data_IF_890373946641
#
_entry.id   IF_890373946641
#
_cell.length_a   1.000
_cell.length_b   1.000
_cell.length_c   1.000
_cell.angle_alpha   90.00
_cell.angle_beta   90.00
_cell.angle_gamma   90.00
#
_symmetry.space_group_name_H-M   'P 1'
#
loop_
_entity.id
_entity.type
_entity.pdbx_description
1 polymer ?
#
# COMPACT_ATOMS: atom_id res chain seq x y z
N UNK A 1 12.64 -26.81 7.74
CA UNK A 1 12.48 -26.21 8.87
C UNK A 1 11.80 -25.01 8.72
N UNK A 2 10.41 -24.96 9.30
CA UNK A 2 9.74 -23.77 9.74
C UNK A 2 10.68 -22.29 10.25
N UNK A 3 10.87 -21.80 9.53
CA UNK A 3 11.52 -20.31 10.16
C UNK A 3 10.83 -20.03 11.39
N UNK A 4 11.23 -19.69 12.49
CA UNK A 4 10.34 -19.33 13.36
C UNK A 4 9.92 -17.39 13.26
N UNK A 5 9.34 -16.99 11.94
CA UNK A 5 8.81 -15.57 11.37
C UNK A 5 8.35 -15.29 12.73
N UNK A 6 8.73 -13.80 13.89
CA UNK A 6 8.08 -13.21 14.93
C UNK A 6 7.31 -11.96 13.63
N UNK A 7 6.22 -11.04 14.47
CA UNK A 7 5.58 -10.39 13.62
C UNK A 7 6.51 -9.04 12.96
N UNK A 8 7.93 -8.81 14.08
CA UNK A 8 8.74 -7.18 13.41
C UNK A 8 9.39 -8.09 12.16
N UNK A 9 9.92 -9.17 12.66
CA UNK A 9 10.49 -9.62 11.47
C UNK A 9 9.93 -10.29 10.15
N UNK A 10 8.43 -10.20 10.08
CA UNK A 10 7.80 -10.36 8.69
C UNK A 10 7.46 -8.80 8.27
N UNK A 11 6.98 -8.17 9.16
CA UNK A 11 6.69 -6.70 8.83
C UNK A 11 8.11 -6.00 8.35
N UNK A 12 9.10 -6.30 8.58
CA UNK A 12 10.36 -5.94 8.11
C UNK A 12 10.93 -6.74 6.70
N UNK A 13 10.76 -7.66 6.44
CA UNK A 13 10.69 -8.87 5.30
C UNK A 13 9.66 -7.66 4.65
N UNK A 14 8.67 -7.77 4.79
CA UNK A 14 7.73 -6.98 3.99
C UNK A 14 7.87 -5.39 3.54
N UNK A 15 8.48 -4.87 4.89
CA UNK A 15 8.69 -3.16 4.24
C UNK A 15 9.66 -3.22 3.26
N UNK A 16 10.48 -4.51 3.39
CA UNK A 16 11.84 -4.38 2.40
C UNK A 16 11.78 -4.52 1.31
N UNK A 17 10.15 -4.91 0.94
CA UNK A 17 9.06 -5.09 0.01
C UNK A 17 8.87 -3.77 -0.78
N UNK A 18 8.41 -2.97 -0.38
CA UNK A 18 8.42 -1.55 -0.26
C UNK A 18 9.07 -0.37 -0.85
N UNK A 19 10.16 -0.58 -0.63
CA UNK A 19 10.90 0.58 -1.40
C UNK A 19 12.20 -0.44 -2.00
N UNK A 20 12.27 -0.56 -3.05
CA UNK A 20 13.54 -0.52 -3.71
C UNK A 20 14.54 -2.46 -3.75
N UNK A 21 13.66 -3.27 -3.29
CA UNK A 21 14.80 -4.85 -2.97
C UNK A 21 13.89 -5.88 -3.28
N UNK A 22 12.62 -5.74 -3.52
CA UNK A 22 12.16 -7.14 -3.77
C UNK A 22 11.02 -6.98 -4.85
N UNK A 23 10.64 -5.69 -5.35
CA UNK A 23 9.81 -5.30 -6.70
C UNK A 23 9.54 -6.71 -7.84
N UNK A 24 8.19 -7.28 -7.96
CA UNK A 24 8.63 -8.21 -8.71
C UNK A 24 9.60 -8.25 -10.00
N UNK A 25 10.23 -8.78 -10.42
CA UNK A 25 11.02 -8.65 -11.95
C UNK A 25 10.66 -8.25 -13.00
N UNK A 26 10.77 -6.74 -13.16
CA UNK A 26 10.35 -6.17 -14.45
C UNK A 26 9.53 -5.17 -13.90
N UNK A 27 8.73 -4.43 -12.66
CA UNK A 27 7.71 -3.97 -12.37
C UNK A 27 8.61 -2.96 -11.82
N UNK A 28 8.43 -1.58 -12.76
CA UNK A 28 9.36 -0.52 -12.78
C UNK A 28 8.06 0.80 -12.60
N UNK A 29 8.39 1.48 -11.70
CA UNK A 29 7.47 2.41 -11.09
C UNK A 29 7.03 3.67 -12.09
N UNK A 30 8.09 3.80 -13.17
CA UNK A 30 7.79 4.68 -13.95
C UNK A 30 7.11 4.10 -14.82
N UNK A 31 6.46 2.76 -15.00
CA UNK A 31 5.97 2.49 -15.81
C UNK A 31 4.30 1.59 -15.37
N UNK A 32 4.55 1.21 -14.17
CA UNK A 32 3.61 1.47 -13.41
C UNK A 32 2.61 2.54 -13.55
N UNK A 33 2.86 3.46 -12.72
CA UNK A 33 2.37 4.80 -12.74
C UNK A 33 1.56 5.15 -13.93
N UNK A 34 1.89 4.91 -15.02
CA UNK A 34 0.81 5.52 -16.02
C UNK A 34 -0.13 4.66 -16.14
N UNK A 35 0.23 3.71 -15.86
CA UNK A 35 -0.72 1.92 -16.33
C UNK A 35 -1.96 2.49 -15.32
N UNK A 36 -1.53 2.44 -13.82
CA UNK A 36 -2.41 2.31 -13.11
C UNK A 36 -3.01 3.70 -13.22
N UNK A 37 -2.97 4.68 -13.57
CA UNK A 37 -3.29 6.24 -13.79
C UNK A 37 -4.64 5.94 -15.34
N UNK A 38 -4.07 4.64 -16.48
CA UNK A 38 -5.15 4.60 -17.35
C UNK A 38 -5.89 3.70 -17.19
N UNK A 39 -6.04 2.85 -16.08
CA UNK A 39 -6.89 1.72 -15.74
C UNK A 39 -8.42 2.72 -14.69
N UNK A 40 -7.44 3.99 -13.99
CA UNK A 40 -8.17 4.44 -13.31
C UNK A 40 -8.62 5.28 -14.12
N UNK A 41 -9.27 5.74 -15.18
CA UNK A 41 -9.38 6.96 -16.07
C UNK A 41 -8.67 8.32 -15.54
N UNK A 42 -7.50 8.46 -15.31
CA UNK A 42 -6.48 9.26 -14.93
C UNK A 42 -7.23 10.05 -13.14
N UNK A 43 -8.09 8.89 -12.53
CA UNK A 43 -9.02 10.19 -11.78
C UNK A 43 -7.97 9.22 -10.21
N UNK A 44 -8.17 10.64 -8.66
CA UNK A 44 -7.73 9.95 -8.21
C UNK A 44 -8.81 9.24 -6.65
N UNK A 45 -8.51 7.99 -6.60
CA UNK A 45 -9.40 7.89 -5.61
C UNK A 45 -9.87 8.10 -4.23
N UNK A 46 -8.51 8.80 -3.83
CA UNK A 46 -8.52 9.62 -2.37
C UNK A 46 -9.29 10.69 -2.68
N UNK A 47 -9.22 11.33 -3.93
CA UNK A 47 -9.53 12.70 -4.33
C UNK A 47 -11.49 12.99 -3.26
N UNK A 48 -12.01 13.96 -2.75
CA UNK A 48 -13.34 14.06 -2.38
C UNK A 48 -13.97 14.34 -3.85
N UNK A 49 -15.18 14.08 -3.64
CA UNK A 49 -16.05 13.84 -5.37
C UNK A 49 -15.95 15.68 -6.15
N UNK A 50 -16.04 16.01 -5.44
CA UNK A 50 -16.00 17.66 -5.55
C UNK A 50 -14.29 18.12 -6.08
N UNK A 51 -13.94 17.39 -5.63
CA UNK A 51 -12.35 17.73 -6.22
C UNK A 51 -11.36 16.75 -6.45
N UNK A 52 -12.03 16.05 -7.57
CA UNK A 52 -11.25 14.67 -8.00
C UNK A 52 -10.37 15.27 -9.41
N UNK A 53 -9.04 15.44 -8.43
CA UNK A 53 -8.44 15.98 -9.73
C UNK A 53 -7.88 15.42 -10.24
N UNK A 54 -7.20 15.34 -11.69
CA UNK A 54 -6.22 14.66 -12.80
C UNK A 54 -4.97 14.40 -11.92
N UNK A 55 -4.47 12.81 -12.17
CA UNK A 55 -3.46 12.27 -12.16
C UNK A 55 -2.18 12.82 -12.52
N UNK A 56 -0.95 13.41 -12.25
CA UNK A 56 -0.45 13.74 -13.24
C UNK A 56 0.86 12.70 -13.12
N UNK A 57 1.45 12.34 -14.06
CA UNK A 57 2.75 11.25 -14.19
C UNK A 57 4.22 11.72 -14.42
N UNK A 58 4.07 12.82 -13.29
CA UNK A 58 5.74 13.29 -12.72
C UNK A 58 6.26 12.84 -11.88
N UNK A 59 6.04 11.39 -11.33
CA UNK A 59 6.44 11.07 -10.19
C UNK A 59 6.74 12.00 -8.91
N UNK A 60 6.44 13.46 -8.87
CA UNK A 60 6.74 14.03 -7.62
C UNK A 60 5.01 13.92 -7.19
N UNK A 61 4.08 13.95 -8.20
CA UNK A 61 2.71 14.67 -7.62
C UNK A 61 2.05 13.44 -7.19
N UNK A 62 2.18 12.30 -8.53
CA UNK A 62 1.36 11.48 -8.22
C UNK A 62 1.97 9.85 -7.44
N UNK A 63 2.00 8.99 -6.68
CA UNK A 63 2.60 7.77 -6.35
C UNK A 63 1.47 6.77 -5.88
N UNK A 64 2.13 5.47 -6.18
CA UNK A 64 1.53 4.27 -6.26
C UNK A 64 1.20 3.97 -4.71
N UNK A 65 -0.23 3.76 -4.15
CA UNK A 65 -0.66 3.16 -2.98
C UNK A 65 -1.38 2.13 -3.11
N UNK A 66 -1.10 0.94 -2.20
CA UNK A 66 -1.24 -0.07 -1.92
C UNK A 66 -2.69 0.24 -0.83
N UNK A 67 -3.64 -0.40 -1.34
CA UNK A 67 -5.16 -0.35 -0.78
C UNK A 67 -5.13 -1.04 0.46
N UNK A 68 -5.18 -2.57 0.53
CA UNK A 68 -4.45 -3.14 1.46
C UNK A 68 -2.95 -3.10 2.22
N UNK A 69 -2.62 -2.75 3.25
CA UNK A 69 -1.14 -2.07 3.97
C UNK A 69 -0.70 -3.42 4.22
N UNK A 70 0.96 -3.62 3.78
CA UNK A 70 2.14 -4.60 4.16
C UNK A 70 1.76 -5.16 5.68
N UNK A 71 1.22 -4.12 6.71
CA UNK A 71 1.10 -4.30 7.99
C UNK A 71 0.00 -5.34 7.88
N UNK A 72 -1.27 -4.48 7.20
CA UNK A 72 -2.31 -5.52 7.06
C UNK A 72 -2.13 -7.44 6.79
N UNK A 73 -1.56 -7.48 5.16
CA UNK A 73 -0.72 -8.58 5.01
C UNK A 73 0.22 -9.57 6.08
N UNK A 74 0.87 -8.75 6.57
CA UNK A 74 1.83 -9.46 7.98
C UNK A 74 1.01 -10.31 8.86
N UNK A 75 -0.04 -9.26 9.69
CA UNK A 75 -1.26 -9.76 10.42
C UNK A 75 -1.64 -11.14 10.24
N UNK A 76 -1.97 -11.14 8.57
CA UNK A 76 -2.65 -12.92 7.88
C UNK A 76 -2.03 -13.55 8.24
N UNK A 77 -0.70 -12.99 7.72
CA UNK A 77 0.40 -14.49 7.98
C UNK A 77 0.50 -14.65 9.02
N UNK A 78 0.54 -14.38 10.29
CA UNK A 78 0.57 -14.74 11.44
C UNK A 78 -0.39 -15.19 12.32
N UNK A 79 -1.19 -15.17 11.31
CA UNK A 79 -3.14 -15.59 11.96
C UNK A 79 -2.96 -17.07 11.42
N UNK A 80 -2.11 -17.40 10.16
CA UNK A 80 -2.11 -18.64 9.62
C UNK A 80 -2.91 -18.13 8.94
N UNK A 81 -3.30 -17.18 7.74
CA UNK A 81 -4.76 -16.61 7.04
C UNK A 81 -3.82 -17.12 5.50
N UNK A 82 -2.62 -16.52 5.62
CA UNK A 82 -2.13 -16.55 3.82
C UNK A 82 -1.05 -17.09 4.45
N UNK A 83 -0.07 -17.98 3.57
CA UNK A 83 1.22 -17.28 3.20
C UNK A 83 1.92 -16.68 3.11
N UNK A 84 2.91 -16.49 3.07
CA UNK A 84 4.32 -15.36 2.36
C UNK A 84 4.14 -14.97 0.73
N UNK A 85 4.29 -16.24 -0.03
CA UNK A 85 3.56 -15.85 -1.15
C UNK A 85 2.50 -15.67 -1.53
N UNK A 86 1.13 -16.07 -1.20
CA UNK A 86 0.08 -15.56 -1.48
C UNK A 86 -0.16 -14.25 -0.62
N UNK A 87 0.21 -13.38 0.25
CA UNK A 87 0.63 -12.47 0.48
C UNK A 87 1.56 -11.16 -0.13
N UNK A 88 2.58 -11.77 -0.83
CA UNK A 88 3.39 -10.81 -1.91
C UNK A 88 2.74 -11.15 -3.01
N UNK A 89 1.89 -11.88 -3.74
CA UNK A 89 0.78 -11.59 -5.08
C UNK A 89 -0.06 -10.78 -4.80
N UNK A 90 -0.90 -11.12 -4.00
CA UNK A 90 -2.45 -10.05 -3.29
C UNK A 90 -1.57 -8.54 -3.20
N UNK A 91 -0.30 -8.22 -2.30
CA UNK A 91 0.05 -6.94 -2.51
C UNK A 91 0.54 -6.10 -3.73
N UNK A 92 0.68 -7.28 -4.67
CA UNK A 92 1.21 -6.74 -6.12
C UNK A 92 0.03 -7.07 -7.14
N UNK A 93 -0.91 -7.43 -6.62
CA UNK A 93 -2.30 -7.16 -7.53
C UNK A 93 -2.98 -6.09 -8.24
N UNK A 94 -3.58 -5.52 -9.27
CA UNK A 94 -4.37 -4.53 -9.72
C UNK A 94 -5.34 -3.92 -9.26
N UNK A 95 -5.93 -5.22 -8.09
CA UNK A 95 -6.73 -5.23 -7.24
C UNK A 95 -6.89 -4.37 -5.96
N UNK A 96 -4.92 -4.35 -5.52
CA UNK A 96 -4.59 -3.68 -4.49
C UNK A 96 -3.84 -2.41 -4.94
N UNK A 97 -3.29 -2.37 -6.11
CA UNK A 97 -2.56 -1.13 -6.51
C UNK A 97 -3.46 -0.26 -6.76
N UNK A 98 -3.07 1.38 -6.46
CA UNK A 98 -3.51 2.41 -7.13
C UNK A 98 -2.65 3.71 -7.32
N UNK A 99 -2.80 4.48 -8.25
CA UNK A 99 -2.24 5.66 -8.42
C UNK A 99 -3.18 6.81 -7.92
N UNK A 100 -2.25 7.56 -6.99
CA UNK A 100 -3.07 8.54 -5.81
C UNK A 100 -1.63 10.01 -5.59
N UNK A 101 -2.80 11.16 -5.82
CA UNK A 101 -1.97 12.28 -5.44
C UNK A 101 -0.96 11.88 -3.81
N UNK A 102 0.13 12.39 -4.00
CA UNK A 102 0.68 12.48 -2.60
C UNK A 102 0.28 12.94 -1.32
N UNK A 103 -0.24 13.75 -1.76
CA UNK A 103 -1.22 15.09 -0.43
C UNK A 103 -2.20 13.96 -0.27
N UNK A 104 -3.35 13.42 -1.06
CA UNK A 104 -4.10 12.62 -0.45
C UNK A 104 -3.73 11.38 0.03
N UNK A 105 -2.67 10.33 -0.30
CA UNK A 105 -2.31 9.45 0.08
C UNK A 105 -1.71 9.84 2.03
N UNK A 106 -0.99 11.39 1.58
CA UNK A 106 -0.64 11.72 3.32
C UNK A 106 -1.88 12.00 4.62
N UNK A 107 -2.97 12.52 3.75
CA UNK A 107 -3.83 13.05 4.73
C UNK A 107 -4.84 11.70 4.89
N UNK A 108 -4.66 11.03 3.89
CA UNK A 108 -5.33 9.42 4.53
C UNK A 108 -4.52 9.42 5.80
N UNK A 109 -3.42 8.82 5.17
CA UNK A 109 -2.38 8.22 6.87
C UNK A 109 -1.85 8.89 7.76
N UNK A 110 -2.22 10.47 7.65
CA UNK A 110 -2.59 10.61 9.14
C UNK A 110 -3.84 10.98 9.83
N UNK A 111 -4.53 10.70 9.15
CA UNK A 111 -6.04 10.41 9.54
C UNK A 111 -6.13 8.84 10.27
N UNK A 112 -5.88 7.75 9.35
CA UNK A 112 -5.42 6.72 10.58
C UNK A 112 -4.74 6.78 11.00
N UNK A 113 -3.52 7.58 11.53
CA UNK A 113 -2.88 7.39 12.77
C UNK A 113 -3.80 7.99 14.04
N UNK A 114 -4.18 9.39 13.54
CA UNK A 114 -4.95 9.75 14.90
C UNK A 114 -6.04 9.35 15.29
N UNK A 115 -6.77 8.06 13.94
CA UNK A 115 -8.04 7.09 14.61
C UNK A 115 -7.41 6.46 15.49
N UNK A 116 -6.38 5.48 15.06
CA UNK A 116 -5.69 4.80 15.85
C UNK A 116 -5.22 4.97 17.48
N UNK A 117 -4.56 6.10 17.28
CA UNK A 117 -4.24 6.54 18.50
C UNK A 117 -5.58 7.27 19.62
N UNK A 118 -6.75 7.27 18.84
CA UNK A 118 -7.93 7.49 19.95
C UNK A 118 -8.50 6.30 20.18
N UNK A 119 -8.18 5.61 19.75
CA UNK A 119 -8.78 4.28 19.98
C UNK A 119 -7.97 3.56 21.27
N UNK A 120 -6.85 3.42 20.84
CA UNK A 120 -5.66 3.47 22.00
C UNK A 120 -6.02 4.19 23.74
N UNK A 121 -7.01 5.15 23.32
CA UNK A 121 -7.04 5.71 24.66
C UNK A 121 -8.61 5.56 24.99
N UNK A 122 -9.15 5.04 24.54
CA UNK A 122 -10.34 4.41 24.91
C UNK A 122 -10.44 2.81 25.55
N UNK A 123 -9.32 2.44 25.14
CA UNK A 123 -9.10 1.24 25.99
C UNK A 123 -7.99 0.97 27.14
N UNK A 124 -7.68 2.07 27.36
CA UNK A 124 -6.55 2.38 28.41
C UNK A 124 -7.04 2.94 29.81
#
# INVERSE_FOLDING_TARGET
MMVDCDENMIVHLLRNFHPNRLRPQGVRLEKERPRLMKIQNGVCPLCPEESRGSLVNDGKVTHIDHKVTVKAFAKKILQGDLTFDEAYRQLWEDSNLRAVHHRCNLQRNQLAKAVAKAADKVQG
#
